data_IF_681775841175
#
_entry.id   IF_681775841175
#
_cell.length_a   1.000
_cell.length_b   1.000
_cell.length_c   1.000
_cell.angle_alpha   90.00
_cell.angle_beta   90.00
_cell.angle_gamma   90.00
#
_symmetry.space_group_name_H-M   'P 1'
#
loop_
_entity.id
_entity.type
_entity.pdbx_description
1 polymer ?
#
# COMPACT_ATOMS: atom_id res chain seq x y z
N UNK A 1 4.73 -6.64 48.91
CA UNK A 1 4.38 -8.31 48.10
C UNK A 1 2.95 -7.46 48.67
N UNK A 2 2.23 -7.83 47.69
CA UNK A 2 2.14 -8.52 46.32
C UNK A 2 1.88 -7.38 44.86
N UNK A 3 2.84 -8.27 43.62
CA UNK A 3 2.64 -7.86 42.84
C UNK A 3 1.37 -8.59 41.93
N UNK A 4 0.58 -7.96 41.38
CA UNK A 4 -0.43 -8.58 40.97
C UNK A 4 0.37 -8.76 39.41
N UNK A 5 0.79 -9.38 38.65
CA UNK A 5 1.26 -9.62 37.37
C UNK A 5 -0.30 -10.36 36.66
N UNK A 6 -0.59 -9.11 35.41
CA UNK A 6 -1.63 -9.32 35.09
C UNK A 6 -0.92 -10.32 34.14
N UNK A 7 -1.55 -11.46 33.13
CA UNK A 7 -1.33 -12.43 31.92
C UNK A 7 -0.78 -11.68 30.98
N UNK A 8 0.04 -11.25 30.66
CA UNK A 8 0.66 -10.86 28.76
C UNK A 8 -0.19 -12.10 28.21
N UNK A 9 -0.90 -11.62 27.62
CA UNK A 9 -1.68 -12.36 27.10
C UNK A 9 -1.34 -12.32 25.19
N UNK A 10 0.23 -12.36 25.13
CA UNK A 10 0.48 -12.75 23.54
C UNK A 10 -0.01 -13.88 22.82
N UNK A 11 -1.29 -13.62 22.40
CA UNK A 11 -1.61 -14.89 21.94
C UNK A 11 -2.36 -14.27 20.84
N UNK A 12 -1.48 -14.17 19.63
CA UNK A 12 -1.88 -14.47 18.03
C UNK A 12 -2.98 -12.83 17.34
N UNK A 13 -2.34 -11.94 17.38
CA UNK A 13 -2.45 -11.01 16.24
C UNK A 13 -1.77 -10.87 15.09
N UNK A 14 -1.55 -11.89 14.16
CA UNK A 14 -0.94 -11.14 12.85
C UNK A 14 -1.81 -10.22 12.87
N UNK A 15 -2.39 -8.80 13.43
CA UNK A 15 -3.02 -8.15 12.21
C UNK A 15 -2.80 -7.88 10.64
N UNK A 16 -3.96 -8.20 10.19
CA UNK A 16 -3.97 -8.39 8.79
C UNK A 16 -4.04 -6.58 8.33
N UNK A 17 -3.34 -5.51 8.26
CA UNK A 17 -3.16 -4.51 7.98
C UNK A 17 -4.07 -4.49 6.75
N UNK A 18 -4.37 -5.10 5.67
CA UNK A 18 -5.56 -4.88 4.52
C UNK A 18 -6.62 -5.80 5.01
N UNK A 19 -7.64 -5.05 4.92
CA UNK A 19 -9.30 -6.32 5.02
C UNK A 19 -9.57 -6.68 3.64
N UNK A 20 -9.93 -8.04 3.87
CA UNK A 20 -10.48 -8.68 2.52
C UNK A 20 -10.86 -7.86 1.49
N UNK A 21 -11.97 -7.06 1.58
CA UNK A 21 -11.97 -6.79 0.71
C UNK A 21 -11.55 -4.90 0.00
N UNK A 22 -10.24 -5.11 0.69
CA UNK A 22 -9.52 -4.16 0.58
C UNK A 22 -8.65 -4.42 -1.07
N UNK A 23 -8.14 -3.55 -1.75
CA UNK A 23 -7.41 -3.96 -2.71
C UNK A 23 -5.54 -4.60 -2.18
N UNK A 24 -4.90 -5.35 -3.33
CA UNK A 24 -3.58 -5.59 -2.30
C UNK A 24 -2.72 -4.32 -2.51
N UNK A 25 -1.70 -5.07 -2.25
CA UNK A 25 -0.30 -4.19 -1.53
C UNK A 25 -0.03 -2.91 -3.02
N UNK A 26 0.02 -4.27 -3.98
CA UNK A 26 0.33 -3.74 -5.27
C UNK A 26 -0.63 -4.34 -6.31
N UNK A 27 -0.28 -4.16 -7.59
CA UNK A 27 -0.96 -4.48 -8.91
C UNK A 27 0.28 -4.97 -9.61
N UNK A 28 -0.56 -5.84 -10.97
CA UNK A 28 0.45 -6.78 -11.69
C UNK A 28 0.15 -6.31 -13.05
N UNK A 29 0.27 -5.84 -13.67
CA UNK A 29 -0.08 -5.31 -14.98
C UNK A 29 0.84 -6.32 -16.04
N UNK A 30 0.24 -6.58 -16.94
CA UNK A 30 0.88 -7.82 -18.11
C UNK A 30 1.52 -8.80 -17.46
N UNK A 31 1.00 -10.01 -16.70
CA UNK A 31 1.94 -10.50 -15.97
C UNK A 31 2.11 -11.54 -17.03
N UNK A 32 1.99 -11.87 -18.20
CA UNK A 32 2.61 -12.45 -19.69
C UNK A 32 3.18 -12.02 -20.42
N UNK A 33 3.69 -10.65 -20.08
CA UNK A 33 4.29 -9.79 -21.17
C UNK A 33 5.90 -10.65 -21.64
N UNK A 34 6.21 -10.68 -23.08
CA UNK A 34 7.70 -10.94 -23.71
C UNK A 34 8.14 -9.59 -23.69
N UNK A 35 7.74 -8.78 -23.85
CA UNK A 35 8.63 -7.43 -23.73
C UNK A 35 9.59 -7.40 -22.39
N UNK A 36 10.97 -7.77 -22.72
CA UNK A 36 12.35 -7.51 -22.17
C UNK A 36 12.41 -6.01 -21.24
N UNK A 37 11.10 -5.88 -20.91
CA UNK A 37 11.49 -4.73 -20.19
C UNK A 37 10.41 -4.82 -18.37
N UNK A 38 10.84 -4.40 -17.33
CA UNK A 38 10.13 -4.41 -16.14
C UNK A 38 10.17 -3.25 -15.80
N UNK A 39 8.74 -2.37 -15.86
CA UNK A 39 8.16 -1.53 -15.01
C UNK A 39 7.54 -1.72 -13.57
N UNK A 40 8.51 -0.62 -12.68
CA UNK A 40 7.98 -0.93 -11.31
C UNK A 40 7.98 0.83 -11.18
N UNK A 41 6.51 0.57 -10.07
CA UNK A 41 6.41 2.16 -9.69
C UNK A 41 6.00 1.62 -8.20
N UNK A 42 6.83 1.56 -7.13
CA UNK A 42 6.49 1.71 -5.52
C UNK A 42 5.45 2.66 -5.11
N UNK A 43 5.31 4.33 -5.88
CA UNK A 43 4.76 5.69 -5.12
C UNK A 43 3.56 6.14 -6.26
N UNK A 44 3.35 4.73 -6.36
CA UNK A 44 2.15 4.73 -7.79
C UNK A 44 0.89 5.10 -7.28
N UNK A 45 0.32 4.77 -5.65
CA UNK A 45 -0.81 5.63 -5.33
C UNK A 45 -0.55 6.24 -3.57
N UNK A 46 -1.53 6.52 -3.31
CA UNK A 46 -1.83 7.39 -1.92
C UNK A 46 -2.47 6.89 -1.04
N UNK A 47 -2.91 5.22 -1.43
CA UNK A 47 -3.89 4.66 -0.58
C UNK A 47 -3.51 4.11 0.45
N UNK A 48 -3.73 4.04 2.08
CA UNK A 48 -3.87 3.66 2.91
C UNK A 48 -4.38 2.85 2.99
N UNK A 49 -3.86 1.37 3.68
CA UNK A 49 -5.03 0.59 4.65
C UNK A 49 -6.07 1.30 5.68
N UNK A 50 -7.33 0.91 5.54
CA UNK A 50 -8.52 1.19 6.00
C UNK A 50 -8.09 1.69 7.66
N UNK A 51 -7.31 0.31 8.01
CA UNK A 51 -6.96 0.01 9.53
C UNK A 51 -6.10 1.33 10.09
N UNK A 52 -5.13 2.15 9.32
CA UNK A 52 -4.47 3.05 9.58
C UNK A 52 -5.21 4.29 9.32
N UNK A 53 -6.51 4.64 9.27
CA UNK A 53 -7.05 6.12 8.88
C UNK A 53 -6.26 6.68 8.13
N UNK A 54 -6.27 7.77 8.37
CA UNK A 54 -5.05 9.02 8.43
C UNK A 54 -3.91 9.41 8.54
N UNK A 55 -3.19 8.75 9.62
CA UNK A 55 -2.19 8.80 10.02
C UNK A 55 -1.97 9.89 11.02
N UNK A 56 -2.53 10.65 11.05
CA UNK A 56 -3.19 12.32 11.70
C UNK A 56 -2.48 13.64 10.98
N UNK A 57 -2.51 12.77 9.55
CA UNK A 57 -2.50 13.65 8.20
C UNK A 57 -4.04 14.16 7.75
N UNK A 58 -3.55 15.51 7.40
CA UNK A 58 -4.52 16.44 6.94
C UNK A 58 -5.09 16.02 5.32
N UNK A 59 -6.17 16.09 4.73
CA UNK A 59 -6.30 15.81 3.66
C UNK A 59 -5.44 16.48 2.00
N UNK A 60 -4.97 17.27 2.07
CA UNK A 60 -3.94 17.86 1.34
C UNK A 60 -2.49 17.50 1.40
N UNK A 61 -2.46 16.98 2.28
CA UNK A 61 -0.92 16.12 3.09
C UNK A 61 -1.24 14.93 2.75
N UNK A 62 -2.34 13.84 2.58
CA UNK A 62 -2.46 12.58 1.84
C UNK A 62 -2.67 12.66 0.56
N UNK A 63 -2.43 13.72 -0.65
CA UNK A 63 -2.83 13.49 -1.80
C UNK A 63 -1.55 14.05 -2.30
N UNK A 64 -0.72 14.52 -1.81
CA UNK A 64 0.57 15.43 -2.46
C UNK A 64 1.39 14.56 -1.97
N UNK A 65 2.56 15.43 -3.37
CA UNK A 65 4.01 14.68 -2.81
C UNK A 65 4.36 13.86 -1.72
N UNK A 66 4.09 14.26 -0.86
CA UNK A 66 4.16 13.49 0.50
C UNK A 66 3.74 12.21 0.72
N UNK A 67 2.73 12.32 -0.18
CA UNK A 67 1.91 10.61 0.11
C UNK A 67 2.03 9.83 -1.61
N UNK A 68 2.63 10.36 -2.56
CA UNK A 68 2.42 10.07 -3.31
C UNK A 68 3.58 10.52 -4.49
N UNK A 69 4.24 9.29 -5.63
CA UNK A 69 4.23 10.45 -6.79
C UNK A 69 3.59 10.86 -7.97
N UNK A 70 3.45 12.06 -7.75
CA UNK A 70 2.24 12.37 -8.57
C UNK A 70 2.49 12.23 -10.33
N UNK A 71 1.67 11.34 -10.37
CA UNK A 71 1.15 10.93 -11.91
C UNK A 71 2.34 9.67 -12.45
N UNK A 72 2.65 9.36 -11.75
CA UNK A 72 3.75 7.90 -11.69
C UNK A 72 3.35 6.88 -11.93
N UNK A 73 1.85 6.28 -11.00
CA UNK A 73 1.37 5.18 -11.26
C UNK A 73 0.19 5.29 -12.45
N UNK A 74 -0.28 6.53 -12.96
CA UNK A 74 -0.54 6.93 -14.38
C UNK A 74 0.05 6.61 -15.61
N UNK A 75 1.31 7.18 -15.17
CA UNK A 75 1.96 7.53 -16.50
C UNK A 75 2.62 5.99 -16.64
N UNK A 76 3.21 4.98 -15.45
CA UNK A 76 3.71 3.69 -15.70
C UNK A 76 2.45 3.05 -16.53
N UNK A 77 0.91 3.01 -16.06
CA UNK A 77 0.07 2.05 -16.64
C UNK A 77 0.33 2.55 -18.44
N UNK A 78 -0.04 3.26 -18.55
CA UNK A 78 0.71 3.94 -19.99
C UNK A 78 1.49 3.42 -20.68
N UNK A 79 2.72 3.34 -19.99
CA UNK A 79 3.68 2.74 -20.10
C UNK A 79 3.96 1.34 -20.57
N UNK A 80 3.04 0.57 -19.83
CA UNK A 80 2.88 -0.84 -19.99
C UNK A 80 2.06 -0.80 -20.72
N UNK A 81 0.99 -0.47 -21.09
CA UNK A 81 -0.11 -0.34 -22.50
C UNK A 81 1.07 0.07 -23.71
N UNK A 82 1.74 0.84 -23.58
CA UNK A 82 2.65 1.40 -24.64
C UNK A 82 3.45 0.53 -24.95
N UNK A 83 3.78 0.07 -24.38
CA UNK A 83 5.37 -1.15 -24.69
C UNK A 83 4.74 -2.72 -24.98
N UNK A 84 3.55 -3.08 -24.40
CA UNK A 84 3.05 -4.67 -23.94
C UNK A 84 3.63 -5.36 -22.87
#
# INVERSE_FOLDING_TARGET
MTVGTAPENTSGLSSQLLSADEPGPFQILNPLSVVPILLVCDHASCRFPLVLGDMGLDPFARRCHLAVDIGAGPLTERLATSLG
#
